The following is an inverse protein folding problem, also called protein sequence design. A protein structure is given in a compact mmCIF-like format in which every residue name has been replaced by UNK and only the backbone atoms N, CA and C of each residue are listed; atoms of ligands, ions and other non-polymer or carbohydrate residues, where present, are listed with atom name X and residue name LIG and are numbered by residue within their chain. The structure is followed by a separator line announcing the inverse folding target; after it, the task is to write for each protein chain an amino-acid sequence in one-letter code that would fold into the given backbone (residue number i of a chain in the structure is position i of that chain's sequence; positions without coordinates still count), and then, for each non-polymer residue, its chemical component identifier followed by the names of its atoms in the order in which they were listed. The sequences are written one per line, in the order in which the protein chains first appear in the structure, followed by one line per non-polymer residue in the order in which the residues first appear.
data_IF_059805749480
#
_entry.id   IF_059805749480
#
_cell.length_a   1.000
_cell.length_b   1.000
_cell.length_c   1.000
_cell.angle_alpha   90.00
_cell.angle_beta   90.00
_cell.angle_gamma   90.00
#
_symmetry.space_group_name_H-M   'P 1'
#
loop_
_entity.id
_entity.type
_entity.pdbx_description
1 polymer ?
#
# COMPACT_ATOMS: atom_id res chain seq x y z
N UNK A 1 10.08 6.47 -25.63
CA UNK A 1 9.13 6.01 -24.81
C UNK A 1 9.22 4.27 -25.16
N UNK A 2 9.66 3.56 -24.59
CA UNK A 2 9.41 2.08 -24.97
C UNK A 2 8.06 1.76 -25.13
N UNK A 3 8.00 0.22 -25.59
CA UNK A 3 7.10 -0.28 -26.08
C UNK A 3 5.70 -0.50 -25.51
N UNK A 4 6.11 -0.46 -23.74
CA UNK A 4 5.16 -0.93 -22.61
C UNK A 4 5.29 0.41 -21.47
N UNK A 5 5.62 1.27 -22.32
CA UNK A 5 5.35 2.43 -21.52
C UNK A 5 3.95 3.00 -21.32
N UNK A 6 3.41 3.47 -20.23
CA UNK A 6 1.86 3.79 -20.02
C UNK A 6 2.06 5.27 -19.47
N UNK A 7 1.01 6.34 -18.82
CA UNK A 7 0.64 6.92 -18.24
C UNK A 7 -0.14 6.73 -16.93
N UNK A 8 -0.02 7.38 -15.80
CA UNK A 8 -1.26 7.08 -14.86
C UNK A 8 -1.06 8.13 -14.39
N UNK A 9 -2.37 8.92 -14.49
CA UNK A 9 -2.51 10.44 -13.51
C UNK A 9 -1.02 11.86 -14.11
N UNK A 10 -0.88 11.52 -14.99
CA UNK A 10 0.57 12.56 -15.35
C UNK A 10 1.77 11.92 -15.28
N UNK A 11 1.99 10.91 -14.43
CA UNK A 11 3.23 9.98 -13.86
C UNK A 11 3.35 9.17 -15.35
N UNK A 12 4.75 9.30 -16.15
CA UNK A 12 5.14 8.08 -16.44
C UNK A 12 5.90 7.35 -16.03
N UNK A 13 5.27 5.62 -16.57
CA UNK A 13 5.72 4.47 -16.47
C UNK A 13 6.41 3.87 -16.96
N UNK A 14 7.15 3.07 -17.31
CA UNK A 14 8.18 2.06 -17.87
C UNK A 14 7.29 1.38 -18.54
N UNK A 15 6.74 0.31 -18.00
CA UNK A 15 5.18 -0.41 -17.92
C UNK A 15 4.30 -0.48 -17.08
N UNK A 16 3.11 -1.52 -17.85
CA UNK A 16 2.14 -0.83 -16.87
C UNK A 16 1.81 -2.02 -15.35
N UNK A 17 2.80 -3.12 -15.33
CA UNK A 17 3.01 -3.88 -13.92
C UNK A 17 3.17 -3.19 -12.77
N UNK A 18 1.70 -3.45 -11.94
CA UNK A 18 2.04 -2.76 -10.89
C UNK A 18 1.48 -3.95 -9.75
N UNK A 19 2.51 -4.09 -8.89
CA UNK A 19 1.96 -5.31 -7.49
C UNK A 19 1.14 -4.54 -6.95
N UNK A 20 -0.17 -5.34 -6.13
CA UNK A 20 -0.88 -5.00 -5.44
C UNK A 20 -0.83 -4.54 -4.09
N UNK A 21 -1.51 -4.15 -3.35
CA UNK A 21 -0.89 -3.31 -2.09
C UNK A 21 -1.66 -4.45 -0.97
N UNK A 22 -0.76 -5.15 -0.04
CA UNK A 22 -0.86 -6.33 0.57
C UNK A 22 -0.05 -7.58 0.19
N UNK A 23 0.26 -7.32 -1.50
CA UNK A 23 1.04 -8.71 -2.18
C UNK A 23 2.19 -8.27 -1.87
N UNK A 24 2.53 -7.42 -1.96
CA UNK A 24 4.33 -6.70 -2.02
C UNK A 24 4.85 -6.29 -1.05
N UNK A 25 4.26 -5.85 -0.30
CA UNK A 25 4.91 -5.62 1.16
C UNK A 25 5.59 -3.70 1.45
N UNK A 26 6.50 -3.57 1.53
CA UNK A 26 7.25 -2.31 1.22
C UNK A 26 8.19 -2.45 0.07
N UNK A 27 8.33 -3.58 -0.41
CA UNK A 27 9.10 -3.46 -1.91
C UNK A 27 10.79 -4.63 -1.66
N UNK A 28 10.99 -3.81 -0.67
CA UNK A 28 12.68 -4.43 -0.18
C UNK A 28 12.79 -5.63 0.42
N UNK A 29 11.80 -5.76 0.46
CA UNK A 29 11.82 -7.46 0.67
C UNK A 29 11.71 -8.53 -0.23
N UNK A 30 11.19 -8.34 -1.51
CA UNK A 30 11.48 -8.87 -2.38
C UNK A 30 12.98 -8.25 -3.58
N UNK A 31 13.42 -6.64 -2.77
CA UNK A 31 14.17 -6.29 -3.61
C UNK A 31 15.47 -7.41 -3.30
N UNK A 32 15.44 -8.62 -2.66
CA UNK A 32 16.37 -9.71 -2.07
C UNK A 32 16.46 -10.40 -3.18
N UNK A 33 15.60 -10.92 -3.96
CA UNK A 33 15.17 -11.66 -4.63
C UNK A 33 15.42 -11.21 -6.55
N UNK A 34 15.07 -10.33 -6.63
CA UNK A 34 15.53 -9.81 -7.88
C UNK A 34 15.25 -7.95 -8.02
N UNK A 35 15.63 -7.41 -9.07
CA UNK A 35 16.04 -6.25 -9.29
C UNK A 35 14.16 -5.42 -9.94
N UNK A 36 14.09 -4.90 -8.58
CA UNK A 36 12.50 -4.76 -8.68
C UNK A 36 12.45 -3.46 -9.37
N UNK A 37 13.25 -2.45 -10.20
CA UNK A 37 12.96 -1.62 -10.83
C UNK A 37 12.59 -2.05 -11.81
N UNK A 38 13.11 -3.34 -12.21
CA UNK A 38 11.87 -3.90 -13.45
C UNK A 38 10.23 -3.73 -13.64
N UNK A 39 9.67 -3.40 -12.41
CA UNK A 39 8.22 -2.51 -12.56
C UNK A 39 8.01 -1.68 -12.99
N UNK A 40 6.82 -1.36 -13.37
CA UNK A 40 6.50 0.14 -13.46
C UNK A 40 6.29 0.81 -12.27
N UNK A 41 5.44 0.40 -11.26
CA UNK A 41 5.48 0.95 -9.85
C UNK A 41 5.02 -0.20 -8.68
N UNK A 42 4.34 0.07 -7.31
CA UNK A 42 3.43 -1.11 -6.84
C UNK A 42 3.50 -0.03 -6.11
N UNK A 43 2.03 -0.57 -4.98
CA UNK A 43 1.10 0.20 -4.32
C UNK A 43 1.83 -0.81 -2.80
N UNK A 44 2.60 -0.14 -2.25
CA UNK A 44 2.91 -0.72 -0.64
C UNK A 44 1.57 -1.09 0.31
N UNK A 45 2.32 -1.78 1.37
CA UNK A 45 1.25 -1.79 2.58
C UNK A 45 0.23 -1.01 3.05
N UNK A 46 -1.05 -1.34 2.99
CA UNK A 46 -2.33 -0.26 3.77
C UNK A 46 -1.50 0.56 4.93
N UNK A 47 -1.62 1.06 4.96
CA UNK A 47 -0.73 2.24 6.17
C UNK A 47 -1.91 3.27 6.97
N UNK A 48 -1.93 3.16 8.04
CA UNK A 48 -3.01 3.72 8.95
C UNK A 48 -2.23 5.03 9.96
N UNK A 49 -3.24 5.30 10.50
CA UNK A 49 -2.27 6.79 11.35
C UNK A 49 -1.41 6.07 12.46
N UNK A 50 -1.94 5.58 13.40
CA UNK A 50 -1.15 4.69 14.21
C UNK A 50 -0.75 3.09 13.68
N UNK A 51 0.00 2.73 14.67
CA UNK A 51 0.56 0.74 14.44
C UNK A 51 -1.12 0.14 14.19
N UNK A 52 -0.90 -0.76 13.69
CA UNK A 52 -1.55 -1.93 14.25
C UNK A 52 -0.98 -3.05 13.87
N UNK A 53 -1.07 -3.90 15.11
CA UNK A 53 -0.95 -5.43 15.10
C UNK A 53 -1.20 -6.71 14.07
N UNK A 54 -2.57 -5.87 13.68
CA UNK A 54 -3.83 -6.81 12.66
C UNK A 54 -3.99 -8.05 13.86
N UNK A 55 -4.91 -8.42 13.02
CA UNK A 55 -5.97 -9.56 13.72
C UNK A 55 -5.41 -10.81 14.53
N UNK A 56 -5.81 -11.24 15.57
CA UNK A 56 -5.26 -12.12 16.20
C UNK A 56 -4.91 -13.51 15.21
N UNK A 57 -3.76 -14.50 15.68
CA UNK A 57 -3.74 -15.72 14.35
C UNK A 57 -4.54 -16.84 15.38
N UNK A 58 -4.86 -17.57 14.36
CA UNK A 58 -4.81 -18.16 12.75
C UNK A 58 -5.07 -16.55 12.31
N UNK A 59 -4.57 -16.07 11.44
CA UNK A 59 -5.19 -15.26 10.00
C UNK A 59 -5.06 -15.35 8.83
N UNK A 60 -4.47 -16.82 8.60
CA UNK A 60 -4.21 -17.46 7.13
C UNK A 60 -4.39 -18.84 7.28
N UNK A 61 -5.24 -19.39 6.50
CA UNK A 61 -5.30 -20.94 5.66
C UNK A 61 -5.45 -21.22 4.33
N UNK A 62 -5.03 -22.38 4.34
CA UNK A 62 -5.04 -22.95 2.96
C UNK A 62 -6.14 -23.23 2.52
N UNK A 63 -6.51 -23.20 1.31
CA UNK A 63 -7.82 -24.32 0.52
C UNK A 63 -7.21 -24.90 -0.94
N UNK A 64 -8.34 -25.09 -1.86
CA UNK A 64 -8.09 -26.32 -2.28
C UNK A 64 -7.28 -25.81 -4.06
N UNK A 65 -7.00 -24.09 -3.82
CA UNK A 65 -7.11 -23.16 -5.07
C UNK A 65 -6.33 -21.90 -4.67
N UNK A 66 -5.85 -22.01 -3.35
CA UNK A 66 -5.55 -20.79 -2.59
C UNK A 66 -5.49 -20.70 -1.27
N UNK A 67 -5.47 -19.24 -1.20
CA UNK A 67 -5.25 -18.91 0.44
C UNK A 67 -5.62 -17.82 0.98
N UNK A 68 -6.89 -18.65 2.48
CA UNK A 68 -7.38 -17.05 2.05
C UNK A 68 -6.96 -16.83 3.85
N UNK A 69 -7.32 -15.19 3.50
CA UNK A 69 -6.59 -14.47 5.01
C UNK A 69 -7.68 -13.19 5.65
N UNK A 70 -7.33 -13.13 6.54
CA UNK A 70 -8.00 -12.20 7.07
C UNK A 70 -7.03 -11.27 8.18
N UNK A 71 -5.61 -10.84 7.82
CA UNK A 71 -4.36 -10.22 8.55
C UNK A 71 -4.73 -8.99 8.74
N UNK A 72 -6.05 -8.02 8.87
CA UNK A 72 -6.40 -7.01 9.58
C UNK A 72 -5.41 -5.42 9.58
N UNK A 73 -5.23 -5.31 8.24
CA UNK A 73 -4.16 -3.96 8.19
C UNK A 73 -3.01 -3.88 8.97
N UNK A 74 -1.87 -5.18 9.26
CA UNK A 74 -1.15 -5.09 10.10
C UNK A 74 0.32 -4.03 9.48
N UNK A 75 0.48 -3.02 10.20
CA UNK A 75 1.46 -2.20 9.62
C UNK A 75 1.97 -0.91 10.61
N UNK A 76 3.35 -0.64 10.52
CA UNK A 76 3.76 0.35 11.67
C UNK A 76 3.46 1.92 11.94
N UNK A 77 2.43 2.01 11.23
CA UNK A 77 1.78 3.29 11.36
C UNK A 77 2.37 4.24 10.30
N UNK A 78 1.86 5.72 10.00
CA UNK A 78 1.74 6.40 9.16
C UNK A 78 3.94 6.91 9.30
N UNK A 79 3.88 7.19 10.45
CA UNK A 79 5.28 8.13 11.35
C UNK A 79 6.40 7.11 10.82
N UNK A 80 5.98 5.63 10.99
CA UNK A 80 7.49 4.89 10.64
C UNK A 80 7.26 4.38 9.53
N UNK A 81 6.30 4.21 8.56
CA UNK A 81 6.51 4.40 7.41
C UNK A 81 7.24 5.40 6.39
N UNK A 82 7.12 6.66 7.14
CA UNK A 82 8.10 7.74 6.62
C UNK A 82 9.49 7.80 7.22
N UNK A 83 9.76 6.97 8.58
CA UNK A 83 11.10 7.25 8.87
C UNK A 83 11.95 6.18 9.43
N UNK A 84 11.05 4.95 8.27
CA UNK A 84 11.92 3.96 8.41
C UNK A 84 11.81 2.91 7.50
N UNK A 85 10.80 2.87 6.54
CA UNK A 85 10.06 2.08 5.64
C UNK A 85 10.60 2.29 3.98
N UNK A 86 10.15 4.10 4.16
CA UNK A 86 10.83 4.77 2.64
C UNK A 86 12.07 5.21 2.45
N UNK A 87 13.08 5.40 3.66
CA UNK A 87 14.20 5.05 3.69
C UNK A 87 14.91 3.67 3.25
N UNK A 88 14.55 2.96 3.96
CA UNK A 88 14.63 1.20 2.97
C UNK A 88 14.45 1.14 1.72
N UNK A 89 13.51 1.58 1.04
CA UNK A 89 12.87 1.22 0.01
C UNK A 89 13.67 2.14 -1.20
N UNK A 90 13.56 3.61 -0.76
CA UNK A 90 14.99 4.36 -1.44
C UNK A 90 16.02 3.49 -1.70
N UNK A 91 16.47 3.09 -1.40
CA UNK A 91 17.80 2.27 -1.70
C UNK A 91 17.91 1.14 -2.78
N UNK A 92 16.53 0.42 -3.14
CA UNK A 92 16.55 -0.37 -4.18
C UNK A 92 15.43 0.10 -5.29
N UNK A 93 15.02 0.98 -4.82
CA UNK A 93 13.26 1.40 -5.63
C UNK A 93 13.62 3.02 -5.98
N UNK A 94 13.65 3.57 -7.39
CA UNK A 94 14.21 4.60 -7.35
C UNK A 94 13.23 5.67 -8.11
N UNK A 95 11.84 4.74 -8.55
CA UNK A 95 10.89 5.26 -9.04
C UNK A 95 9.79 6.04 -8.15
N UNK A 96 8.64 6.72 -8.51
CA UNK A 96 7.77 6.52 -7.88
C UNK A 96 6.94 5.53 -7.12
N UNK A 97 6.67 5.81 -5.88
CA UNK A 97 5.09 4.88 -5.46
C UNK A 97 4.08 4.73 -5.17
N UNK A 98 3.03 4.11 -4.96
CA UNK A 98 2.02 4.31 -4.58
C UNK A 98 1.84 4.17 -3.12
N UNK A 99 1.16 4.71 -2.53
CA UNK A 99 0.96 4.82 -0.62
C UNK A 99 -0.42 4.21 -1.16
N UNK A 100 -0.26 3.03 -0.09
CA UNK A 100 -2.37 2.85 0.30
C UNK A 100 -2.05 2.99 1.67
N UNK A 101 -3.45 4.12 1.82
CA UNK A 101 -3.42 4.56 2.83
C UNK A 101 -5.19 3.89 3.62
N UNK A 102 -5.12 3.77 4.31
CA UNK A 102 -6.41 3.15 5.35
C UNK A 102 -6.64 3.72 6.26
N UNK A 103 -7.57 3.90 7.05
CA UNK A 103 -8.02 4.31 8.17
C UNK A 103 -9.52 3.91 9.03
N UNK A 104 -10.25 4.35 10.11
CA UNK A 104 -11.42 4.18 11.13
C UNK A 104 -11.74 5.78 11.15
N UNK A 105 -11.83 6.52 10.70
CA UNK A 105 -12.36 7.62 10.31
C UNK A 105 -11.72 8.60 9.53
N UNK A 106 -12.69 9.14 8.95
CA UNK A 106 -12.05 10.33 8.35
C UNK A 106 -10.75 11.35 8.20
N UNK A 107 -10.52 11.95 9.67
CA UNK A 107 -9.50 12.57 10.11
C UNK A 107 -8.20 11.37 10.30
N UNK A 108 -8.44 10.11 9.73
CA UNK A 108 -7.59 9.39 9.82
C UNK A 108 -6.70 9.37 8.76
N UNK A 109 -7.65 8.83 7.72
CA UNK A 109 -7.30 9.38 6.49
C UNK A 109 -6.58 10.65 6.36
N UNK A 110 -7.38 11.38 6.46
CA UNK A 110 -7.01 12.75 5.95
C UNK A 110 -5.66 13.27 6.81
N UNK A 111 -5.47 12.32 7.54
CA UNK A 111 -3.59 13.10 8.55
C UNK A 111 -3.13 12.10 7.71
N UNK A 112 -2.99 10.86 7.18
CA UNK A 112 -2.30 9.62 7.02
C UNK A 112 -1.78 10.27 4.96
N UNK A 113 -3.14 10.62 4.96
CA UNK A 113 -2.28 11.42 3.27
C UNK A 113 -1.80 12.34 3.18
N UNK A 114 -2.28 13.69 4.71
CA UNK A 114 -1.12 14.48 4.32
C UNK A 114 -0.02 14.18 4.53
N UNK A 115 0.66 13.78 5.84
CA UNK A 115 1.65 13.04 5.84
C UNK A 115 2.71 12.45 4.61
N UNK A 116 1.76 11.66 3.80
CA UNK A 116 2.49 11.35 2.77
C UNK A 116 2.34 11.65 1.46
N UNK A 117 2.19 12.82 1.06
CA UNK A 117 1.76 13.40 0.28
C UNK A 117 3.03 14.57 0.20
N UNK A 118 3.81 14.53 1.61
CA UNK A 118 4.79 15.33 1.41
C UNK A 118 6.21 14.12 1.21
N UNK A 119 6.40 13.10 1.01
CA UNK A 119 7.18 12.50 0.80
C UNK A 119 7.49 12.33 -0.68
N UNK A 120 9.09 12.62 -1.36
CA UNK A 120 9.32 12.94 -2.55
C UNK A 120 8.92 11.27 -3.27
N UNK A 121 8.80 10.01 -2.82
CA UNK A 121 9.20 8.76 -3.39
C UNK A 121 7.44 8.79 -3.87
N UNK A 122 6.63 9.01 -2.82
CA UNK A 122 5.19 9.07 -3.16
C UNK A 122 4.34 9.72 -4.32
N UNK A 123 4.52 9.00 -5.19
CA UNK A 123 3.38 9.92 -6.63
C UNK A 123 2.19 9.70 -6.73
N UNK A 124 1.34 8.90 -5.64
CA UNK A 124 0.26 8.34 -6.01
C UNK A 124 -0.46 8.32 -4.44
N UNK A 125 -1.54 8.52 -3.95
CA UNK A 125 -2.19 8.03 -2.59
C UNK A 125 -3.46 6.73 -3.26
N UNK A 126 -3.63 5.82 -2.77
CA UNK A 126 -4.69 4.83 -3.11
C UNK A 126 -5.11 4.74 -1.29
N UNK A 127 -6.34 5.19 -1.56
CA UNK A 127 -7.37 5.31 -0.53
C UNK A 127 -8.22 4.23 -0.34
N UNK A 128 -8.42 3.25 0.64
CA UNK A 128 -8.47 1.97 0.58
C UNK A 128 -9.34 2.21 1.37
N UNK A 129 -10.81 2.12 0.71
CA UNK A 129 -12.25 1.96 0.86
C UNK A 129 -12.91 0.95 1.02
N UNK A 130 -12.05 -0.18 0.60
CA UNK A 130 -12.85 -1.68 0.49
C UNK A 130 -12.12 -3.10 1.07
N UNK A 131 -11.04 -2.86 2.31
CA UNK A 131 -10.78 -3.43 2.91
C UNK A 131 -12.04 -4.49 4.24
N UNK A 132 -12.31 -5.54 3.58
CA UNK A 132 -13.50 -6.74 4.69
C UNK A 132 -12.78 -7.38 6.17
N UNK A 133 -11.66 -7.20 5.94
CA UNK A 133 -11.13 -7.54 7.59
C UNK A 133 -10.81 -6.78 8.44
N UNK A 134 -11.17 -5.16 8.36
CA UNK A 134 -11.57 -4.57 9.57
C UNK A 134 -12.62 -4.37 9.89
N UNK A 135 -13.54 -4.37 10.98
CA UNK A 135 -14.46 -3.78 11.85
C UNK A 135 -14.59 -2.11 11.98
N UNK A 136 -15.45 -1.26 11.44
CA UNK A 136 -15.47 0.04 11.66
C UNK A 136 -14.58 1.02 10.67
N UNK A 137 -14.41 0.21 9.60
CA UNK A 137 -13.30 0.78 8.55
C UNK A 137 -13.26 0.41 7.24
N UNK A 138 -12.42 0.42 6.13
CA UNK A 138 -12.43 0.64 4.62
C UNK A 138 -13.66 0.05 4.34
N UNK A 139 -14.16 -1.01 4.04
CA UNK A 139 -15.27 -1.63 2.90
C UNK A 139 -16.76 -0.46 3.74
N UNK A 140 -16.59 -0.78 4.89
CA UNK A 140 -17.72 0.27 5.76
C UNK A 140 -17.58 2.20 4.92
N UNK A 141 -17.04 2.55 4.50
CA UNK A 141 -16.82 3.81 3.76
C UNK A 141 -17.12 3.69 2.31
N UNK A 142 -16.60 2.56 1.50
CA UNK A 142 -17.05 2.10 0.21
C UNK A 142 -18.03 1.98 0.07
N UNK A 143 -19.08 1.00 0.59
CA UNK A 143 -20.75 0.77 0.42
C UNK A 143 -21.35 2.10 0.40
N UNK A 144 -20.66 3.15 1.06
CA UNK A 144 -21.99 4.18 1.35
C UNK A 144 -21.85 5.60 0.88
N UNK A 145 -22.34 5.93 -0.57
CA UNK A 145 -22.05 7.35 -0.69
C UNK A 145 -21.90 8.47 -0.49
N UNK A 146 -22.40 8.27 0.44
CA UNK A 146 -22.68 9.82 1.61
C UNK A 146 -21.16 10.20 2.40
N UNK A 147 -20.01 9.32 2.32
CA UNK A 147 -18.92 8.41 3.55
C UNK A 147 -17.75 9.08 3.08
#
# INVERSE_FOLDING_TARGET
MGRLSVELCGVKLDNPVIPASGTFGYGYEYAELYDINCLGTFSFKGTTKDPRFGNPTPRIAECTAGMINAVGLQNPGVEKVISEELPKLKKCFHKPVMANVSGFAVDEYAYTCEKLDKEEQVGWLEVNISCPNVHGGGMSFGTQPES
#
